data_IF_509364980764
#
_entry.id   IF_509364980764
#
_cell.length_a   1.000
_cell.length_b   1.000
_cell.length_c   1.000
_cell.angle_alpha   90.00
_cell.angle_beta   90.00
_cell.angle_gamma   90.00
#
_symmetry.space_group_name_H-M   'P 1'
#
loop_
_entity.id
_entity.type
_entity.pdbx_description
1 polymer ?
#
# COMPACT_ATOMS: atom_id res chain seq x y z
N UNK A 1 26.52 -51.26 18.27
CA UNK A 1 24.94 -51.36 17.31
C UNK A 1 25.18 -49.93 16.80
N UNK A 2 25.12 -49.77 15.46
CA UNK A 2 24.61 -48.97 14.42
C UNK A 2 22.71 -48.39 14.29
N UNK A 3 23.03 -47.12 13.92
CA UNK A 3 21.98 -46.39 13.77
C UNK A 3 22.08 -44.87 13.22
N UNK A 4 22.52 -44.93 12.43
CA UNK A 4 22.39 -43.75 11.55
C UNK A 4 21.40 -42.06 11.58
N UNK A 5 21.72 -41.40 11.93
CA UNK A 5 21.17 -39.95 11.66
C UNK A 5 21.18 -39.55 10.66
N UNK A 6 20.61 -39.88 9.48
CA UNK A 6 20.40 -39.34 7.90
C UNK A 6 20.91 -37.39 8.07
N UNK A 7 21.37 -37.37 7.09
CA UNK A 7 22.01 -35.78 7.16
C UNK A 7 20.87 -35.34 6.40
N UNK A 8 19.94 -34.16 6.86
CA UNK A 8 19.05 -33.81 6.02
C UNK A 8 19.87 -33.04 5.11
N UNK A 9 19.53 -33.24 3.87
CA UNK A 9 20.09 -32.73 2.47
C UNK A 9 19.57 -30.98 2.31
N UNK A 10 20.11 -30.32 2.20
CA UNK A 10 19.32 -29.59 2.27
C UNK A 10 19.02 -28.81 1.04
N UNK A 11 17.90 -28.61 1.04
CA UNK A 11 16.63 -28.56 0.11
C UNK A 11 17.43 -27.59 -1.57
N UNK A 12 17.64 -27.84 -2.67
CA UNK A 12 17.96 -27.08 -3.31
C UNK A 12 17.68 -25.59 -3.69
N UNK A 13 16.28 -25.61 -3.51
CA UNK A 13 15.96 -24.35 -3.01
C UNK A 13 16.60 -23.26 -1.80
N UNK A 14 16.52 -24.31 -0.74
CA UNK A 14 17.32 -23.69 0.02
C UNK A 14 18.78 -23.16 -0.21
N UNK A 15 19.87 -23.69 -0.83
CA UNK A 15 20.53 -23.78 -1.77
C UNK A 15 20.67 -22.42 -2.40
N UNK A 16 19.71 -22.42 -3.43
CA UNK A 16 19.62 -21.39 -3.76
C UNK A 16 19.60 -20.09 -3.63
N UNK A 17 18.32 -19.82 -2.57
CA UNK A 17 17.91 -19.11 -1.56
C UNK A 17 19.43 -18.33 -1.10
N UNK A 18 20.36 -19.30 -0.56
CA UNK A 18 21.31 -18.86 0.22
C UNK A 18 22.12 -18.37 -0.37
N UNK A 19 22.24 -18.59 -1.52
CA UNK A 19 23.58 -18.32 -2.67
C UNK A 19 23.02 -16.16 -3.12
N UNK A 20 21.81 -15.86 -2.90
CA UNK A 20 21.24 -14.90 -2.90
C UNK A 20 20.99 -14.16 -1.62
N UNK A 21 21.25 -12.70 -1.25
CA UNK A 21 21.13 -12.32 0.26
C UNK A 21 19.83 -12.29 0.55
N UNK A 22 19.24 -13.40 0.76
CA UNK A 22 17.77 -13.05 1.33
C UNK A 22 17.54 -13.20 3.27
N UNK A 23 18.63 -12.55 3.66
CA UNK A 23 19.64 -12.78 4.82
C UNK A 23 18.32 -11.69 5.60
N UNK A 24 18.24 -10.49 4.85
CA UNK A 24 17.17 -8.68 5.27
C UNK A 24 15.84 -9.66 5.45
N UNK A 25 14.88 -11.23 4.57
CA UNK A 25 13.81 -11.25 5.13
C UNK A 25 14.13 -12.45 6.20
N UNK A 26 15.03 -12.95 6.48
CA UNK A 26 14.55 -14.40 7.50
C UNK A 26 15.19 -13.37 8.88
N UNK A 27 16.22 -11.97 8.59
CA UNK A 27 15.79 -11.28 10.05
C UNK A 27 14.92 -10.39 10.31
N UNK A 28 13.58 -10.43 9.95
CA UNK A 28 12.50 -9.34 10.17
C UNK A 28 12.36 -10.13 11.32
N UNK A 29 12.15 -9.44 12.40
CA UNK A 29 10.84 -9.88 13.20
C UNK A 29 9.46 -10.28 12.58
N UNK A 30 9.51 -11.74 13.09
CA UNK A 30 8.17 -12.10 12.71
C UNK A 30 6.83 -11.29 13.08
N UNK A 31 6.14 -10.52 12.33
CA UNK A 31 5.47 -9.75 12.23
C UNK A 31 4.10 -10.52 13.73
N UNK A 32 4.04 -9.67 14.77
CA UNK A 32 3.27 -10.47 15.98
C UNK A 32 1.54 -9.36 15.21
N UNK A 33 1.39 -11.05 14.35
CA UNK A 33 -0.14 -11.36 13.51
C UNK A 33 -1.41 -11.34 14.55
N UNK A 34 -1.46 -9.98 15.90
CA UNK A 34 -2.62 -10.10 16.06
C UNK A 34 -3.86 -10.56 15.12
N UNK A 35 -4.37 -11.20 15.88
CA UNK A 35 -5.81 -11.72 15.40
C UNK A 35 -5.82 -11.45 13.71
N UNK A 36 -5.52 -12.32 12.83
CA UNK A 36 -6.21 -11.64 11.58
C UNK A 36 -6.25 -10.22 10.93
N UNK A 37 -4.89 -9.87 11.08
CA UNK A 37 -5.05 -8.70 10.10
C UNK A 37 -4.92 -9.34 8.66
N UNK A 38 -5.73 -9.44 7.95
CA UNK A 38 -5.73 -10.01 6.59
C UNK A 38 -4.77 -9.00 5.76
N UNK A 39 -3.75 -9.01 5.58
CA UNK A 39 -3.51 -8.03 4.86
C UNK A 39 -3.23 -8.77 3.66
N UNK A 40 -3.40 -7.94 2.46
CA UNK A 40 -4.15 -8.23 0.81
C UNK A 40 -2.32 -8.67 0.45
N UNK A 41 -2.65 -9.86 -0.44
CA UNK A 41 -1.67 -10.61 -1.27
C UNK A 41 -0.77 -9.35 -1.68
N UNK A 42 0.19 -9.85 -1.43
CA UNK A 42 1.63 -8.99 -2.14
C UNK A 42 1.40 -9.00 -3.80
N UNK A 43 1.17 -7.68 -4.53
CA UNK A 43 1.28 -7.44 -5.82
C UNK A 43 2.21 -8.13 -6.49
N UNK A 44 3.69 -8.21 -6.33
CA UNK A 44 4.68 -8.40 -6.86
C UNK A 44 4.73 -10.22 -6.71
N UNK A 45 4.08 -11.00 -5.79
CA UNK A 45 4.09 -11.90 -5.87
C UNK A 45 2.63 -12.76 -6.77
N UNK A 46 1.78 -12.03 -7.49
CA UNK A 46 0.87 -12.23 -8.51
C UNK A 46 1.75 -13.10 -9.55
N UNK A 47 1.69 -14.58 -9.91
CA UNK A 47 2.53 -15.08 -10.86
C UNK A 47 1.00 -15.03 -12.58
N UNK A 48 2.26 -14.68 -13.33
CA UNK A 48 1.83 -14.33 -14.79
C UNK A 48 0.74 -13.33 -14.46
N UNK A 49 -0.20 -13.17 -15.43
CA UNK A 49 -0.98 -11.74 -16.18
C UNK A 49 -0.09 -10.65 -15.84
N UNK A 50 0.83 -10.34 -17.05
CA UNK A 50 1.89 -9.48 -17.13
C UNK A 50 0.83 -8.01 -17.58
N UNK A 51 -0.17 -8.15 -18.46
CA UNK A 51 -0.80 -7.21 -18.75
C UNK A 51 -1.55 -6.19 -17.49
N UNK A 52 -2.16 -6.99 -16.99
CA UNK A 52 -3.32 -6.79 -16.09
C UNK A 52 -2.02 -6.10 -14.73
N UNK A 53 -1.20 -6.59 -14.36
CA UNK A 53 -0.37 -5.92 -14.06
C UNK A 53 0.03 -4.39 -14.20
N UNK A 54 0.97 -4.71 -15.52
CA UNK A 54 0.94 -3.20 -16.05
C UNK A 54 0.09 -2.30 -16.37
N UNK A 55 -1.06 -2.72 -16.82
CA UNK A 55 -2.14 -1.86 -16.72
C UNK A 55 -2.61 -0.63 -15.02
N UNK A 56 -2.82 -1.83 -14.41
CA UNK A 56 -2.57 -1.10 -12.88
C UNK A 56 -1.50 -0.51 -12.34
N UNK A 57 -0.64 -0.70 -12.87
CA UNK A 57 0.70 0.42 -12.29
C UNK A 57 0.96 1.30 -13.08
N UNK A 58 0.33 1.18 -14.58
CA UNK A 58 0.31 2.63 -15.16
C UNK A 58 -0.69 3.44 -14.80
N UNK A 59 -2.11 2.72 -14.46
CA UNK A 59 -2.87 3.40 -13.91
C UNK A 59 -2.84 4.67 -12.38
N UNK A 60 -1.86 4.06 -12.12
CA UNK A 60 -1.05 4.86 -10.69
C UNK A 60 -0.38 6.00 -10.57
N UNK A 61 0.67 5.22 -11.58
CA UNK A 61 2.02 6.36 -12.08
C UNK A 61 1.24 7.25 -13.53
N UNK A 62 0.40 7.51 -14.34
CA UNK A 62 -0.17 8.54 -15.06
C UNK A 62 -1.73 8.53 -14.79
N UNK A 63 -2.49 9.58 -14.21
CA UNK A 63 -3.98 9.41 -13.85
C UNK A 63 -4.45 9.69 -15.07
N UNK A 64 -4.18 10.33 -16.23
CA UNK A 64 -4.85 10.68 -17.41
C UNK A 64 -4.78 9.26 -18.35
N UNK A 65 -4.50 8.31 -17.91
CA UNK A 65 -5.03 6.79 -18.50
C UNK A 65 -6.36 6.52 -18.13
N UNK A 66 -6.54 7.04 -17.15
CA UNK A 66 -8.32 6.99 -16.28
C UNK A 66 -8.60 5.59 -15.91
N UNK A 67 -9.07 4.77 -16.07
CA UNK A 67 -9.73 3.51 -15.42
C UNK A 67 -9.07 2.37 -15.82
N UNK A 68 -9.37 1.48 -15.31
CA UNK A 68 -8.63 0.24 -16.11
C UNK A 68 -9.92 -0.78 -15.52
N UNK A 69 -10.32 -1.40 -16.73
CA UNK A 69 -11.56 -2.42 -16.71
C UNK A 69 -10.83 -3.84 -16.84
N UNK A 70 -10.70 -4.55 -15.84
CA UNK A 70 -10.81 -6.04 -15.61
C UNK A 70 -11.70 -7.04 -16.38
N UNK A 71 -11.32 -7.62 -17.12
CA UNK A 71 -12.79 -8.72 -17.39
C UNK A 71 -11.93 -9.99 -17.56
N UNK A 72 -12.54 -11.10 -17.11
CA UNK A 72 -12.05 -12.50 -17.15
C UNK A 72 -13.30 -13.29 -16.26
N UNK A 73 -13.17 -15.10 -16.42
CA UNK A 73 -13.49 -15.87 -15.97
C UNK A 73 -13.27 -15.32 -14.11
N UNK A 74 -14.79 -15.86 -13.39
CA UNK A 74 -14.43 -15.84 -12.02
C UNK A 74 -13.18 -17.00 -11.43
N UNK A 75 -12.11 -16.65 -10.22
CA UNK A 75 -11.18 -17.15 -9.71
C UNK A 75 -9.70 -16.67 -10.02
N UNK A 76 -9.74 -16.01 -11.41
CA UNK A 76 -8.52 -15.18 -11.98
C UNK A 76 -7.77 -14.46 -11.02
N UNK A 77 -8.23 -13.82 -9.61
CA UNK A 77 -7.18 -12.94 -9.13
C UNK A 77 -7.92 -11.76 -8.96
N UNK A 78 -8.29 -10.96 -10.01
CA UNK A 78 -8.77 -9.63 -10.16
C UNK A 78 -9.03 -8.27 -9.28
N UNK A 79 -9.77 -9.34 -8.19
CA UNK A 79 -10.31 -8.58 -7.03
C UNK A 79 -8.85 -8.44 -6.07
N UNK A 80 -8.48 -9.54 -6.05
CA UNK A 80 -6.35 -9.60 -5.45
C UNK A 80 -5.50 -8.75 -5.78
N UNK A 81 -5.90 -8.49 -7.09
CA UNK A 81 -5.05 -7.76 -7.59
C UNK A 81 -5.08 -6.21 -7.23
N UNK A 82 -5.94 -6.13 -7.56
CA UNK A 82 -6.92 -4.71 -7.07
C UNK A 82 -6.35 -4.16 -5.56
N UNK A 83 -6.69 -5.03 -5.06
CA UNK A 83 -6.64 -5.30 -3.06
C UNK A 83 -5.02 -5.36 -2.78
N UNK A 84 -4.46 -5.66 -3.98
CA UNK A 84 -2.78 -5.71 -3.32
C UNK A 84 -2.52 -4.60 -3.59
N UNK A 85 -2.68 -4.15 -4.53
CA UNK A 85 -2.03 -2.53 -4.82
C UNK A 85 -1.96 -1.84 -4.12
N UNK A 86 -2.92 -1.02 -2.90
CA UNK A 86 -2.44 -0.64 -1.59
C UNK A 86 -1.27 -0.53 -0.74
N UNK A 87 -0.70 -1.69 -0.75
CA UNK A 87 0.42 -2.32 -0.19
C UNK A 87 1.62 -1.82 -0.92
N UNK A 88 1.61 -1.14 -1.85
CA UNK A 88 2.81 -0.86 -2.36
C UNK A 88 2.38 0.82 -3.09
N UNK A 89 1.40 1.35 -2.78
CA UNK A 89 1.27 3.16 -2.68
C UNK A 89 1.52 3.38 -1.75
N UNK A 90 2.64 5.13 -1.96
CA UNK A 90 2.80 5.28 -0.83
C UNK A 90 1.31 6.21 0.09
N UNK A 91 1.89 6.37 1.74
CA UNK A 91 1.09 6.93 2.35
C UNK A 91 0.52 8.54 1.50
N UNK A 92 -1.10 8.49 2.21
CA UNK A 92 -1.20 10.13 1.16
C UNK A 92 -1.60 10.69 2.60
N UNK A 93 -2.15 12.35 2.39
CA UNK A 93 -1.91 13.24 3.62
C UNK A 93 -3.18 13.26 3.45
N UNK A 94 -4.21 12.86 4.64
CA UNK A 94 -5.43 13.35 4.42
C UNK A 94 -5.97 14.13 6.00
N UNK A 95 -6.70 15.41 5.39
CA UNK A 95 -7.22 16.01 6.32
C UNK A 95 -7.60 15.55 7.88
N UNK A 96 -7.67 16.46 8.41
CA UNK A 96 -8.22 16.16 9.85
C UNK A 96 -9.67 17.13 9.72
N UNK A 97 -9.51 17.93 9.13
CA UNK A 97 -10.94 18.77 8.69
C UNK A 97 -11.98 18.20 8.34
N UNK A 98 -13.03 18.74 8.80
CA UNK A 98 -14.38 18.72 7.60
C UNK A 98 -14.63 18.57 6.81
N UNK A 99 -14.43 19.93 6.45
CA UNK A 99 -13.77 20.23 4.69
C UNK A 99 -12.96 19.84 3.78
N UNK A 100 -11.87 19.27 4.54
CA UNK A 100 -11.03 18.54 3.76
C UNK A 100 -9.82 18.94 3.43
N UNK A 101 -9.56 20.45 4.11
CA UNK A 101 -8.32 21.31 3.26
C UNK A 101 -6.88 20.58 4.15
N UNK A 102 -5.47 20.70 3.23
CA UNK A 102 -4.52 20.54 3.45
C UNK A 102 -3.70 21.68 3.73
N UNK A 103 -2.70 21.32 4.50
CA UNK A 103 -1.61 22.67 4.55
C UNK A 103 -1.49 23.27 3.46
N UNK A 104 -1.02 22.53 2.55
CA UNK A 104 -0.56 22.77 1.22
C UNK A 104 -1.69 23.84 -0.01
N UNK A 105 -3.18 23.97 0.34
CA UNK A 105 -4.22 24.88 0.79
C UNK A 105 -3.99 26.06 1.02
N UNK A 106 -3.50 26.16 2.31
CA UNK A 106 -3.33 27.86 2.79
C UNK A 106 -2.58 27.91 2.37
N UNK A 107 -1.21 27.63 1.54
CA UNK A 107 -0.51 28.53 1.04
C UNK A 107 -0.83 28.90 -0.66
N UNK A 108 -2.00 28.10 -1.35
CA UNK A 108 -2.36 28.13 -2.03
C UNK A 108 -3.33 29.58 -2.37
N UNK A 109 -4.01 29.79 -1.15
CA UNK A 109 -5.05 30.61 -1.09
C UNK A 109 -4.56 32.53 -0.35
N UNK A 110 -4.93 33.17 -0.56
CA UNK A 110 -4.93 34.06 0.21
C UNK A 110 -5.07 34.31 1.75
N UNK A 111 -4.44 34.57 2.54
CA UNK A 111 -4.50 33.90 4.08
C UNK A 111 -5.59 34.30 4.79
N UNK A 112 -6.00 35.49 3.83
CA UNK A 112 -7.23 36.30 4.55
C UNK A 112 -8.68 35.58 4.24
N UNK A 113 -8.54 34.95 3.01
CA UNK A 113 -9.99 34.29 2.39
C UNK A 113 -9.58 32.85 3.38
N UNK A 114 -8.67 32.40 3.25
CA UNK A 114 -9.09 31.10 3.78
C UNK A 114 -9.34 30.79 5.32
N UNK A 115 -9.24 32.05 5.71
CA UNK A 115 -10.27 32.37 7.59
C UNK A 115 -11.77 32.30 7.41
N UNK A 116 -12.49 32.84 6.11
CA UNK A 116 -13.49 32.55 5.65
C UNK A 116 -13.80 31.32 5.35
N UNK A 117 -13.19 30.47 4.33
CA UNK A 117 -13.51 29.12 3.73
C UNK A 117 -13.45 28.26 5.24
N UNK A 118 -12.46 28.45 5.50
CA UNK A 118 -12.09 27.20 7.00
C UNK A 118 -11.84 27.90 8.07
N UNK A 119 -12.48 27.99 8.91
CA UNK A 119 -12.46 28.93 10.41
C UNK A 119 -11.63 27.81 11.49
N UNK A 120 -12.01 26.67 11.56
CA UNK A 120 -11.57 25.96 12.21
C UNK A 120 -10.44 25.24 12.48
N UNK A 121 -9.98 25.34 11.19
CA UNK A 121 -8.81 24.34 10.53
C UNK A 121 -7.48 25.44 10.23
N UNK A 122 -7.94 26.53 10.51
CA UNK A 122 -7.14 27.76 10.48
C UNK A 122 -6.61 28.33 11.41
N UNK A 123 -7.51 28.08 12.40
CA UNK A 123 -7.15 28.42 13.36
C UNK A 123 -6.01 27.41 13.96
N UNK A 124 -6.39 26.01 14.32
CA UNK A 124 -5.65 25.23 14.40
C UNK A 124 -4.13 25.38 13.57
N UNK A 125 -4.26 25.59 12.52
CA UNK A 125 -2.69 25.90 11.39
C UNK A 125 -2.09 26.94 11.81
N UNK A 126 -2.81 28.03 11.84
CA UNK A 126 -1.71 29.06 12.82
C UNK A 126 -1.49 29.64 13.79
N UNK A 127 -2.35 28.56 14.66
CA UNK A 127 -1.20 28.21 16.36
C UNK A 127 -0.40 27.11 16.20
N UNK A 128 0.17 26.08 15.09
CA UNK A 128 0.89 25.44 14.47
C UNK A 128 0.45 24.06 15.19
N UNK A 129 -0.53 24.04 15.05
CA UNK A 129 -0.86 22.77 14.94
C UNK A 129 -1.14 21.92 13.81
N UNK A 130 -1.13 20.05 14.14
CA UNK A 130 -1.87 19.44 12.83
C UNK A 130 -2.96 19.57 12.32
N UNK A 131 -3.20 19.80 10.90
CA UNK A 131 -4.22 19.53 10.65
C UNK A 131 -4.65 18.28 9.78
N UNK A 132 -3.86 17.94 9.27
CA UNK A 132 -3.36 16.44 8.41
C UNK A 132 -2.81 15.67 9.33
N UNK A 133 -2.91 14.39 8.53
CA UNK A 133 -2.00 13.33 8.96
C UNK A 133 -1.48 12.30 7.97
N UNK A 134 -0.64 11.56 7.55
CA UNK A 134 -0.29 10.45 6.57
C UNK A 134 -0.99 8.74 6.64
N UNK A 135 -1.65 8.13 5.58
CA UNK A 135 -2.49 6.85 6.38
C UNK A 135 -2.60 6.71 5.01
N UNK A 136 -2.25 4.95 4.71
CA UNK A 136 -2.43 4.14 3.85
C UNK A 136 -3.44 4.46 2.85
N UNK A 137 -3.41 4.17 1.37
CA UNK A 137 -4.18 4.53 0.52
C UNK A 137 -5.41 3.23 0.73
N UNK A 138 -6.42 3.75 1.02
CA UNK A 138 -8.19 3.28 1.12
C UNK A 138 -8.20 2.84 0.09
N UNK A 139 -8.81 1.48 -0.58
CA UNK A 139 -9.50 1.09 -1.70
C UNK A 139 -11.23 1.15 -1.32
N UNK A 140 -11.72 1.95 -2.02
CA UNK A 140 -13.07 1.99 -2.47
C UNK A 140 -13.73 1.30 -2.98
N UNK A 141 -14.72 0.16 -2.55
CA UNK A 141 -15.59 -0.14 -3.15
C UNK A 141 -16.71 0.35 -3.56
N UNK A 142 -17.23 0.84 -4.80
CA UNK A 142 -18.67 1.58 -4.93
C UNK A 142 -19.97 0.53 -4.90
N UNK A 143 -21.31 0.74 -4.68
CA UNK A 143 -22.56 -0.38 -4.49
C UNK A 143 -22.67 -0.52 -5.61
#
# INVERSE_FOLDING_TARGET
>A
MTTDNHSAQDSALLRLLSQYSYQRITDLPEPDLGLAELRPFPFLAIVGQLEMRIALMLSVINPAIGGVLLIGPRGTGKTTAVRSLSGILPHIEVSDCDEGVLPADFEAIDNEDARYLYPDCYEKWKAGQSISHYEPVQLVELP
#
